data_IF_096156609850
#
_entry.id   IF_096156609850
#
_cell.length_a   1.000
_cell.length_b   1.000
_cell.length_c   1.000
_cell.angle_alpha   90.00
_cell.angle_beta   90.00
_cell.angle_gamma   90.00
#
_symmetry.space_group_name_H-M   'P 1'
#
loop_
_entity.id
_entity.type
_entity.pdbx_description
1 polymer ?
#
# COMPACT_ATOMS: atom_id res chain seq x y z
N UNK A 1 -13.63 -58.68 48.32
CA UNK A 1 -13.27 -59.06 49.73
C UNK A 1 -11.45 -58.74 48.91
N UNK A 2 -10.88 -58.03 50.63
CA UNK A 2 -9.97 -57.51 50.97
C UNK A 2 -8.96 -56.44 49.79
N UNK A 3 -8.24 -55.74 50.09
CA UNK A 3 -7.75 -54.75 51.11
C UNK A 3 -5.90 -54.88 51.47
N UNK A 4 -5.60 -53.73 50.67
CA UNK A 4 -4.34 -53.18 51.69
C UNK A 4 -3.68 -52.39 50.61
N UNK A 5 -3.59 -51.54 50.54
CA UNK A 5 -2.68 -50.12 51.69
C UNK A 5 -0.90 -49.80 51.04
N UNK A 6 -1.03 -49.25 50.43
CA UNK A 6 -0.03 -47.38 51.02
C UNK A 6 1.34 -47.65 51.11
N UNK A 7 1.86 -46.94 50.19
CA UNK A 7 3.28 -46.62 50.95
C UNK A 7 3.42 -44.88 50.64
N UNK A 8 4.00 -43.99 51.20
CA UNK A 8 3.91 -42.86 51.34
C UNK A 8 5.36 -41.60 51.75
N UNK A 9 5.39 -40.73 51.37
CA UNK A 9 6.13 -39.91 51.60
C UNK A 9 7.54 -39.40 50.63
N UNK A 10 7.79 -38.04 50.10
CA UNK A 10 7.47 -36.61 50.62
C UNK A 10 8.08 -36.07 49.29
N UNK A 11 8.04 -34.65 49.48
CA UNK A 11 8.20 -33.38 48.82
C UNK A 11 9.39 -33.12 48.95
N UNK A 12 10.28 -32.12 48.13
CA UNK A 12 11.00 -31.21 47.86
C UNK A 12 11.03 -30.09 47.43
N UNK A 13 11.23 -28.87 48.29
CA UNK A 13 11.34 -27.53 47.62
C UNK A 13 12.12 -27.43 48.50
N UNK A 14 12.67 -25.98 48.64
CA UNK A 14 12.91 -24.86 48.01
C UNK A 14 14.56 -24.20 48.21
N UNK A 15 14.95 -23.80 47.02
CA UNK A 15 15.97 -22.54 47.23
C UNK A 15 17.01 -21.52 45.91
N UNK A 16 16.66 -20.53 46.80
CA UNK A 16 17.13 -19.25 46.18
C UNK A 16 17.30 -18.71 44.60
N UNK A 17 17.08 -17.71 44.15
CA UNK A 17 17.85 -16.50 44.90
C UNK A 17 16.89 -15.10 43.60
N UNK A 18 16.67 -13.79 44.83
CA UNK A 18 15.83 -12.71 43.93
C UNK A 18 17.30 -12.12 43.57
N UNK A 19 17.47 -11.47 42.53
CA UNK A 19 17.93 -10.09 42.14
C UNK A 19 17.74 -9.32 41.34
N UNK A 20 17.41 -8.02 42.26
CA UNK A 20 17.25 -6.95 41.95
C UNK A 20 18.08 -5.61 41.51
N UNK A 21 17.52 -5.14 40.46
CA UNK A 21 18.39 -4.21 39.77
C UNK A 21 17.62 -2.73 39.86
N UNK A 22 18.47 -2.24 40.33
CA UNK A 22 17.66 -0.89 40.79
C UNK A 22 17.08 0.28 40.06
N UNK A 23 16.11 1.00 40.48
CA UNK A 23 15.45 2.44 39.48
C UNK A 23 16.97 3.31 39.82
N UNK A 24 17.01 4.22 38.17
CA UNK A 24 17.53 5.09 37.89
C UNK A 24 16.64 6.33 38.24
N UNK A 25 17.20 7.72 39.76
CA UNK A 25 16.88 8.79 39.89
C UNK A 25 16.70 9.47 38.60
N UNK A 26 15.62 10.39 38.58
CA UNK A 26 15.36 11.80 38.07
C UNK A 26 15.64 12.91 38.29
N UNK A 27 16.96 13.80 38.08
CA UNK A 27 16.81 14.86 38.12
C UNK A 27 16.82 16.24 37.17
N UNK A 28 15.38 17.10 37.32
CA UNK A 28 14.96 17.81 36.87
C UNK A 28 15.74 19.21 36.84
N UNK A 29 16.59 19.56 36.14
CA UNK A 29 16.63 21.37 35.94
C UNK A 29 16.78 22.18 34.69
N UNK A 30 15.80 22.78 35.07
CA UNK A 30 15.58 23.48 33.71
C UNK A 30 16.28 24.78 33.98
N UNK A 31 16.51 26.57 33.46
CA UNK A 31 17.20 27.00 32.46
C UNK A 31 17.78 28.47 32.83
N UNK A 32 18.87 28.44 32.34
CA UNK A 32 19.78 30.16 32.36
C UNK A 32 20.28 30.42 31.10
N UNK A 33 19.50 31.47 30.65
CA UNK A 33 19.70 32.51 29.77
C UNK A 33 21.07 33.17 29.71
N UNK A 34 21.55 33.93 28.66
CA UNK A 34 22.67 35.11 28.75
C UNK A 34 23.39 34.70 27.23
N UNK A 35 22.83 35.81 26.43
CA UNK A 35 23.84 35.99 25.37
C UNK A 35 25.00 36.76 25.42
N UNK A 36 25.81 36.97 24.39
CA UNK A 36 26.85 36.48 23.94
C UNK A 36 27.85 38.03 23.64
N UNK A 37 29.24 37.32 23.11
CA UNK A 37 30.00 38.33 21.97
C UNK A 37 31.71 38.12 22.15
N UNK A 38 32.17 37.22 20.90
CA UNK A 38 33.69 37.68 20.15
C UNK A 38 33.85 36.36 19.90
N UNK A 39 33.80 35.86 18.55
CA UNK A 39 34.54 36.92 17.32
C UNK A 39 35.53 36.26 17.03
N UNK A 40 36.32 35.12 16.25
CA UNK A 40 36.74 35.77 15.20
C UNK A 40 37.42 34.41 14.47
N UNK A 41 37.51 34.66 13.12
CA UNK A 41 38.19 34.09 11.90
C UNK A 41 38.38 32.39 11.83
N UNK A 42 37.78 32.08 10.64
CA UNK A 42 38.07 30.79 10.00
C UNK A 42 37.64 30.66 8.11
N UNK A 43 38.29 31.99 7.68
CA UNK A 43 37.76 31.56 5.99
C UNK A 43 38.16 30.47 5.88
N UNK A 44 36.97 29.80 5.34
CA UNK A 44 37.59 28.18 4.56
C UNK A 44 37.67 28.66 3.14
N UNK A 45 38.78 28.38 2.32
CA UNK A 45 38.66 28.38 0.55
C UNK A 45 38.29 27.26 0.54
N UNK A 46 37.16 27.30 -0.68
CA UNK A 46 36.59 26.53 -1.60
C UNK A 46 37.34 26.37 -2.51
N UNK A 47 38.24 25.32 -3.08
CA UNK A 47 38.83 25.16 -3.54
C UNK A 47 38.05 24.25 -5.16
N UNK A 48 37.50 25.03 -6.23
CA UNK A 48 36.59 24.27 -6.93
C UNK A 48 37.32 23.64 -8.27
N UNK A 49 37.30 22.24 -7.93
CA UNK A 49 38.53 21.84 -9.06
C UNK A 49 37.59 21.08 -9.89
N UNK A 50 37.77 21.41 -11.34
CA UNK A 50 36.92 21.38 -12.95
C UNK A 50 37.44 20.05 -13.14
N UNK A 51 36.59 19.10 -13.51
CA UNK A 51 36.48 18.81 -14.99
C UNK A 51 35.10 18.05 -14.72
N UNK A 52 34.24 18.36 -16.13
CA UNK A 52 34.29 18.31 -17.31
C UNK A 52 34.39 16.84 -18.02
N UNK A 53 32.91 16.86 -18.36
CA UNK A 53 32.28 16.12 -19.77
C UNK A 53 30.96 16.88 -19.97
N UNK A 54 30.11 17.00 -21.08
CA UNK A 54 30.57 17.29 -22.11
C UNK A 54 29.65 18.49 -23.15
N UNK A 55 30.58 19.65 -23.74
CA UNK A 55 29.86 20.04 -24.80
C UNK A 55 28.84 21.18 -24.95
N UNK A 56 28.55 22.09 -25.12
CA UNK A 56 27.48 23.19 -25.24
C UNK A 56 27.34 24.59 -25.12
N UNK A 57 28.27 25.29 -26.07
CA UNK A 57 28.13 26.48 -25.77
C UNK A 57 28.66 27.53 -24.65
N UNK A 58 29.60 28.78 -25.15
CA UNK A 58 29.78 30.31 -24.13
C UNK A 58 30.32 30.47 -23.62
N UNK A 59 31.83 30.34 -23.08
CA UNK A 59 32.55 31.06 -22.64
C UNK A 59 32.53 32.80 -23.26
N UNK A 60 31.90 33.21 -21.97
CA UNK A 60 32.25 34.99 -22.58
C UNK A 60 32.13 35.50 -20.85
N UNK A 61 33.00 35.29 -19.94
CA UNK A 61 33.76 35.91 -19.27
C UNK A 61 32.83 36.78 -18.21
N UNK A 62 33.67 36.20 -17.05
CA UNK A 62 33.40 37.27 -15.63
C UNK A 62 33.13 38.32 -15.32
N UNK A 63 32.16 39.22 -15.02
CA UNK A 63 32.33 40.65 -14.16
C UNK A 63 31.19 41.08 -14.00
N UNK A 64 30.50 40.21 -13.16
CA UNK A 64 29.25 40.42 -12.17
C UNK A 64 29.33 40.13 -10.82
N UNK A 65 30.57 40.13 -10.20
CA UNK A 65 30.80 39.96 -8.69
C UNK A 65 31.54 41.46 -8.66
N UNK A 66 31.49 42.34 -8.39
CA UNK A 66 31.99 44.05 -8.07
C UNK A 66 31.15 45.09 -7.10
N UNK A 67 30.02 45.18 -7.97
CA UNK A 67 28.89 46.20 -7.49
C UNK A 67 28.30 46.15 -6.43
N UNK A 68 27.86 45.23 -5.37
CA UNK A 68 26.86 45.34 -4.61
C UNK A 68 27.54 44.58 -3.16
N UNK A 69 28.54 44.75 -2.81
CA UNK A 69 29.01 44.49 -1.60
C UNK A 69 30.01 45.82 -0.93
N UNK A 70 30.02 46.90 -1.57
CA UNK A 70 30.61 47.82 -1.63
C UNK A 70 29.58 49.30 -0.73
N UNK A 71 28.18 49.16 -1.10
CA UNK A 71 27.24 50.03 -0.88
C UNK A 71 26.39 49.88 0.38
N UNK A 72 26.53 48.35 1.19
CA UNK A 72 26.22 48.21 2.17
C UNK A 72 26.07 48.82 3.51
N UNK A 73 27.95 49.19 3.20
CA UNK A 73 28.05 48.78 5.10
C UNK A 73 28.73 49.97 5.84
N UNK A 74 27.65 50.87 5.68
CA UNK A 74 27.81 52.23 6.01
C UNK A 74 26.61 52.28 7.38
N UNK A 75 24.94 51.90 6.59
CA UNK A 75 23.63 52.33 7.41
C UNK A 75 23.22 51.77 8.51
N UNK A 76 24.01 50.46 9.18
CA UNK A 76 23.75 50.05 9.79
C UNK A 76 21.88 49.62 10.00
N UNK A 77 21.72 48.66 8.94
CA UNK A 77 20.50 48.57 9.06
C UNK A 77 20.27 46.55 9.27
N UNK A 78 19.46 45.77 10.26
CA UNK A 78 19.48 44.47 10.37
C UNK A 78 19.42 43.46 8.59
N UNK A 79 20.15 42.62 8.76
CA UNK A 79 20.61 41.73 7.25
C UNK A 79 19.20 41.23 6.72
N UNK A 80 18.39 40.90 7.22
CA UNK A 80 16.67 39.91 7.20
C UNK A 80 15.81 40.69 6.07
N UNK A 81 15.82 42.32 6.21
CA UNK A 81 14.76 43.14 5.41
C UNK A 81 15.21 43.45 3.77
N UNK A 82 16.59 43.50 3.83
CA UNK A 82 17.20 44.10 3.17
C UNK A 82 17.79 42.45 1.64
N UNK A 83 17.54 41.96 2.80
CA UNK A 83 17.99 39.83 1.71
C UNK A 83 16.41 39.84 1.28
N UNK A 84 14.97 40.17 1.88
CA UNK A 84 14.07 39.42 1.25
C UNK A 84 13.55 40.78 -0.46
N UNK A 85 13.98 41.88 -0.13
CA UNK A 85 13.62 42.89 -1.34
C UNK A 85 14.95 42.77 -2.01
N UNK A 86 16.40 42.66 -1.99
CA UNK A 86 16.87 42.67 -2.55
C UNK A 86 16.49 41.09 -3.71
N UNK A 87 15.92 40.31 -2.88
CA UNK A 87 15.96 38.71 -3.55
C UNK A 87 15.16 38.50 -4.82
N UNK A 88 13.70 39.55 -4.73
CA UNK A 88 12.57 39.61 -5.14
C UNK A 88 13.06 39.91 -6.57
N UNK A 89 13.69 41.64 -6.22
CA UNK A 89 14.47 42.25 -7.81
C UNK A 89 15.41 41.62 -8.32
N UNK A 90 16.12 41.02 -7.74
CA UNK A 90 16.97 40.07 -8.33
C UNK A 90 16.48 38.65 -9.59
N UNK A 91 15.61 38.24 -8.75
CA UNK A 91 14.70 36.92 -9.26
C UNK A 91 13.91 37.37 -10.50
N UNK A 92 13.70 39.12 -10.24
CA UNK A 92 13.06 39.17 -11.83
C UNK A 92 13.78 39.28 -12.73
N UNK A 93 14.91 40.07 -12.56
CA UNK A 93 16.42 40.89 -13.57
C UNK A 93 16.39 39.78 -14.02
N UNK A 94 16.82 38.12 -13.02
CA UNK A 94 17.59 36.98 -13.86
C UNK A 94 16.27 36.67 -14.63
N UNK A 95 15.05 36.53 -14.43
CA UNK A 95 13.64 36.28 -15.37
C UNK A 95 13.44 37.03 -16.55
N UNK A 96 13.86 38.29 -16.69
CA UNK A 96 14.00 39.12 -18.11
C UNK A 96 14.66 38.82 -18.63
N UNK A 97 16.41 38.65 -18.05
CA UNK A 97 17.45 38.49 -18.37
C UNK A 97 17.18 37.22 -19.37
N UNK A 98 16.95 35.84 -19.00
CA UNK A 98 16.57 34.87 -19.52
C UNK A 98 15.37 34.78 -20.38
N UNK A 99 14.57 35.91 -20.75
CA UNK A 99 13.70 36.30 -21.49
C UNK A 99 12.45 35.09 -21.45
N UNK A 100 12.10 35.07 -20.00
CA UNK A 100 10.90 34.57 -19.72
C UNK A 100 10.35 35.52 -19.59
N UNK A 101 8.80 35.12 -19.75
CA UNK A 101 7.32 36.20 -20.14
C UNK A 101 7.06 36.51 -18.61
N UNK A 102 7.36 37.56 -17.69
CA UNK A 102 6.53 37.88 -16.65
C UNK A 102 5.54 38.38 -17.32
N UNK A 103 4.09 37.84 -16.98
CA UNK A 103 2.98 38.16 -17.28
C UNK A 103 2.20 37.48 -18.49
N UNK A 104 2.01 36.04 -17.85
CA UNK A 104 0.80 35.39 -19.02
C UNK A 104 0.73 34.39 -17.95
N UNK A 105 -0.19 34.58 -17.14
CA UNK A 105 -0.58 33.38 -16.45
C UNK A 105 -1.53 32.59 -17.44
N UNK A 106 -0.48 31.51 -17.92
CA UNK A 106 -1.17 30.91 -18.94
C UNK A 106 -1.95 30.07 -18.65
N UNK A 107 -3.58 30.04 -18.66
CA UNK A 107 -4.62 29.51 -18.18
C UNK A 107 -3.92 27.74 -18.31
N UNK A 108 -3.72 27.21 -17.14
CA UNK A 108 -3.63 25.81 -16.88
C UNK A 108 -4.67 25.41 -17.76
N UNK A 109 -4.28 24.44 -19.02
CA UNK A 109 -5.10 23.52 -19.69
C UNK A 109 -5.86 22.89 -18.47
N UNK A 110 -7.58 23.35 -18.77
CA UNK A 110 -8.41 23.10 -18.20
C UNK A 110 -8.41 21.35 -18.38
N UNK A 111 -7.72 20.56 -17.46
CA UNK A 111 -8.40 19.36 -17.55
C UNK A 111 -9.36 18.73 -18.16
N UNK A 112 -9.83 17.97 -19.23
CA UNK A 112 -10.59 17.78 -19.96
C UNK A 112 -11.62 16.88 -18.73
N UNK A 113 -12.97 17.47 -19.09
CA UNK A 113 -14.24 16.71 -18.10
C UNK A 113 -14.12 15.17 -18.80
N UNK A 114 -14.62 14.53 -17.49
CA UNK A 114 -15.34 12.86 -18.02
C UNK A 114 -15.86 12.95 -19.03
N UNK A 115 -16.83 13.92 -19.59
CA UNK A 115 -17.54 13.51 -20.70
C UNK A 115 -16.99 13.97 -22.23
N UNK A 116 -15.63 14.85 -22.07
CA UNK A 116 -14.70 15.39 -23.31
C UNK A 116 -14.21 14.28 -23.45
N UNK A 117 -13.09 13.40 -22.36
CA UNK A 117 -12.49 12.54 -22.15
C UNK A 117 -13.08 11.27 -23.01
N UNK A 118 -14.36 10.76 -22.14
CA UNK A 118 -15.09 10.13 -23.17
C UNK A 118 -15.26 9.97 -24.58
N UNK A 119 -15.65 11.20 -25.01
CA UNK A 119 -16.41 11.81 -26.59
C UNK A 119 -14.64 11.48 -27.13
N UNK A 120 -13.73 11.69 -26.35
CA UNK A 120 -12.34 11.35 -27.28
C UNK A 120 -11.94 9.72 -27.24
N UNK A 121 -12.51 8.92 -26.29
CA UNK A 121 -12.68 7.40 -26.84
C UNK A 121 -13.33 6.84 -27.43
N UNK A 122 -14.37 7.67 -27.99
CA UNK A 122 -15.09 7.21 -28.89
C UNK A 122 -14.82 7.29 -30.19
N UNK A 123 -14.20 8.60 -30.44
CA UNK A 123 -13.22 9.01 -32.02
C UNK A 123 -12.13 8.40 -31.83
N UNK A 124 -11.20 7.74 -30.95
CA UNK A 124 -10.31 7.21 -31.45
C UNK A 124 -10.72 5.70 -31.34
N UNK A 125 -11.77 5.11 -30.69
CA UNK A 125 -12.59 3.69 -31.06
C UNK A 125 -12.95 3.71 -32.75
N UNK A 126 -13.04 4.80 -33.10
CA UNK A 126 -13.63 4.78 -34.70
C UNK A 126 -12.15 4.52 -36.03
N UNK A 127 -11.06 4.64 -35.14
CA UNK A 127 -10.07 4.63 -35.75
C UNK A 127 -9.46 3.02 -35.91
N UNK A 128 -8.67 2.85 -37.20
CA UNK A 128 -8.44 0.80 -37.11
C UNK A 128 -7.03 0.53 -37.09
N UNK A 129 -6.45 1.01 -35.44
CA UNK A 129 -5.71 1.04 -35.35
C UNK A 129 -5.65 0.33 -33.82
N UNK A 130 -5.52 -1.11 -33.71
CA UNK A 130 -5.77 -2.06 -32.55
C UNK A 130 -4.30 -2.74 -32.56
N UNK A 131 -3.30 -2.62 -31.83
CA UNK A 131 -2.37 -3.73 -31.99
C UNK A 131 -2.92 -4.61 -31.06
N UNK A 132 -3.06 -6.45 -31.84
CA UNK A 132 -3.32 -7.65 -31.40
C UNK A 132 -2.77 -7.86 -30.20
N UNK A 133 -1.33 -7.25 -29.53
CA UNK A 133 -0.63 -7.60 -29.00
C UNK A 133 -0.70 -6.72 -27.43
N UNK A 134 -1.56 -5.79 -27.94
CA UNK A 134 -2.00 -4.41 -26.69
C UNK A 134 -2.23 -5.04 -25.59
N UNK A 135 -1.56 -5.18 -24.36
CA UNK A 135 -1.96 -5.22 -22.73
C UNK A 135 -3.08 -4.73 -22.62
N UNK A 136 -4.16 -5.24 -21.95
CA UNK A 136 -5.30 -4.28 -21.75
C UNK A 136 -5.00 -3.10 -20.54
N UNK A 137 -4.76 -2.09 -20.79
CA UNK A 137 -4.58 -0.75 -19.95
C UNK A 137 -4.87 -1.17 -18.50
N UNK A 138 -5.86 -1.38 -18.08
CA UNK A 138 -5.96 -1.80 -16.76
C UNK A 138 -5.34 -2.86 -15.91
N UNK A 139 -3.98 -3.47 -16.77
CA UNK A 139 -3.44 -4.75 -16.34
C UNK A 139 -2.38 -4.19 -15.38
N UNK A 140 -1.61 -3.46 -15.94
CA UNK A 140 -0.22 -3.09 -15.19
C UNK A 140 -1.12 -1.82 -13.36
N UNK A 141 -1.94 -1.14 -13.85
CA UNK A 141 -3.13 -0.91 -12.57
C UNK A 141 -3.32 -2.26 -11.40
N UNK A 142 -3.93 -2.43 -11.71
CA UNK A 142 -4.69 -4.25 -11.20
C UNK A 142 -3.28 -4.65 -10.90
N UNK A 143 -2.29 -5.19 -11.13
CA UNK A 143 -1.07 -5.34 -10.68
C UNK A 143 -0.13 -4.85 -9.83
N UNK A 144 -0.74 -3.64 -9.41
CA UNK A 144 -0.42 -2.46 -8.39
C UNK A 144 -1.00 -3.05 -7.29
N UNK A 145 -2.22 -3.55 -7.28
CA UNK A 145 -3.32 -3.47 -6.26
C UNK A 145 -3.57 -4.85 -5.86
N UNK A 146 -2.71 -5.79 -6.39
CA UNK A 146 -2.12 -7.29 -5.64
C UNK A 146 -1.39 -7.60 -4.58
N UNK A 147 -1.73 -8.55 -3.55
CA UNK A 147 -0.48 -8.76 -3.04
C UNK A 147 -0.01 -10.56 -3.44
N UNK A 148 0.93 -11.14 -2.99
CA UNK A 148 1.34 -12.77 -3.59
C UNK A 148 0.17 -13.67 -3.30
N UNK A 149 -0.72 -13.46 -2.10
CA UNK A 149 -1.31 -14.29 -1.89
C UNK A 149 -2.86 -14.07 -2.41
N UNK A 150 -3.17 -13.12 -3.13
CA UNK A 150 -4.15 -12.71 -4.12
C UNK A 150 -4.13 -13.48 -5.43
N UNK A 151 -2.50 -12.99 -5.96
CA UNK A 151 -2.02 -13.64 -7.03
C UNK A 151 -2.24 -15.26 -6.91
N UNK A 152 -1.87 -16.26 -5.44
CA UNK A 152 -2.17 -17.35 -5.42
C UNK A 152 -3.24 -17.70 -5.51
N UNK A 153 -4.16 -17.25 -4.90
CA UNK A 153 -5.67 -17.60 -5.25
C UNK A 153 -5.91 -17.45 -6.89
N UNK A 154 -5.74 -16.57 -7.51
CA UNK A 154 -5.70 -16.65 -9.19
C UNK A 154 -5.39 -17.89 -9.82
N UNK A 155 -4.17 -18.06 -9.71
CA UNK A 155 -3.40 -19.12 -10.06
C UNK A 155 -4.12 -20.25 -9.80
N UNK A 156 -4.57 -20.45 -8.07
CA UNK A 156 -4.97 -21.70 -7.81
C UNK A 156 -6.97 -22.04 -8.85
N UNK A 157 -7.41 -20.68 -8.94
CA UNK A 157 -8.67 -20.84 -10.21
C UNK A 157 -8.58 -20.80 -11.11
N UNK A 158 -7.45 -20.70 -11.60
CA UNK A 158 -6.80 -20.99 -13.45
C UNK A 158 -7.03 -22.45 -13.50
N UNK A 159 -5.60 -22.85 -12.47
CA UNK A 159 -5.58 -23.83 -12.69
C UNK A 159 -6.12 -25.56 -12.40
N UNK A 160 -6.87 -25.47 -11.09
CA UNK A 160 -7.75 -26.18 -10.42
C UNK A 160 -9.25 -25.91 -10.66
N UNK A 161 -9.58 -24.65 -11.03
CA UNK A 161 -10.70 -24.21 -11.61
C UNK A 161 -11.50 -23.41 -10.72
N UNK A 162 -12.91 -23.69 -10.66
CA UNK A 162 -14.00 -22.88 -9.30
C UNK A 162 -13.75 -23.67 -8.13
N UNK A 163 -13.84 -23.18 -7.28
CA UNK A 163 -13.56 -23.34 -6.01
C UNK A 163 -14.48 -23.47 -4.97
N UNK A 164 -15.45 -24.48 -3.99
CA UNK A 164 -16.55 -24.54 -3.60
C UNK A 164 -16.83 -23.10 -2.49
N UNK A 165 -18.18 -22.67 -2.16
CA UNK A 165 -18.06 -22.37 -1.10
C UNK A 165 -19.43 -22.44 -0.80
N UNK A 166 -19.60 -22.19 0.80
CA UNK A 166 -21.21 -22.16 1.46
C UNK A 166 -21.32 -20.89 1.96
N UNK A 167 -22.78 -20.54 1.27
CA UNK A 167 -23.57 -19.31 1.91
C UNK A 167 -24.54 -19.93 2.95
N UNK A 168 -24.11 -19.96 4.96
CA UNK A 168 -25.15 -20.28 5.44
C UNK A 168 -26.20 -18.98 6.06
N UNK A 169 -27.01 -18.96 5.40
CA UNK A 169 -28.20 -18.07 6.09
C UNK A 169 -28.63 -18.70 7.20
N UNK A 170 -28.45 -18.16 8.64
CA UNK A 170 -29.10 -18.28 10.08
C UNK A 170 -30.09 -17.51 10.07
N UNK A 171 -31.17 -17.52 10.61
CA UNK A 171 -32.33 -16.62 11.40
C UNK A 171 -31.92 -15.86 12.53
N UNK A 172 -31.17 -16.46 13.19
CA UNK A 172 -30.43 -15.83 14.50
C UNK A 172 -28.83 -15.46 13.89
N UNK A 173 -29.10 -13.87 14.66
CA UNK A 173 -27.47 -13.58 14.77
C UNK A 173 -26.53 -14.60 14.67
N UNK A 174 -25.54 -14.94 14.01
CA UNK A 174 -24.01 -15.58 14.29
C UNK A 174 -23.52 -14.85 15.52
N UNK A 175 -22.86 -15.84 16.26
CA UNK A 175 -22.22 -15.34 17.46
C UNK A 175 -21.61 -14.19 17.14
N UNK A 176 -20.98 -13.13 17.81
CA UNK A 176 -20.27 -12.12 17.38
C UNK A 176 -18.63 -12.80 17.06
N UNK A 177 -17.81 -12.55 16.06
CA UNK A 177 -16.68 -13.53 15.52
C UNK A 177 -16.88 -14.77 14.83
N UNK A 178 -18.06 -15.00 13.99
CA UNK A 178 -18.44 -15.85 13.24
C UNK A 178 -19.45 -15.30 11.86
N UNK A 179 -18.76 -13.83 11.53
CA UNK A 179 -19.24 -13.49 10.11
C UNK A 179 -18.69 -13.85 8.89
N UNK A 180 -19.18 -14.73 8.20
CA UNK A 180 -18.75 -14.97 6.80
C UNK A 180 -18.89 -13.75 5.89
N UNK A 181 -17.43 -13.47 5.24
CA UNK A 181 -17.73 -12.31 3.86
C UNK A 181 -18.20 -12.66 2.99
N UNK A 182 -18.64 -11.94 1.98
CA UNK A 182 -19.52 -11.90 0.85
C UNK A 182 -19.34 -13.20 0.19
N UNK A 183 -18.14 -13.81 0.11
CA UNK A 183 -17.83 -14.67 -0.25
C UNK A 183 -17.95 -16.55 0.30
N UNK A 184 -18.62 -16.71 1.70
CA UNK A 184 -18.89 -17.26 2.71
C UNK A 184 -17.99 -18.47 2.75
N UNK A 185 -18.07 -19.80 2.84
CA UNK A 185 -17.17 -20.62 3.67
C UNK A 185 -16.20 -21.04 2.41
N UNK A 186 -15.34 -21.25 2.78
CA UNK A 186 -14.67 -21.73 1.55
C UNK A 186 -13.19 -22.52 1.91
N UNK A 187 -12.40 -23.12 1.56
CA UNK A 187 -10.79 -24.20 1.62
C UNK A 187 -9.70 -23.15 1.33
N UNK A 188 -10.05 -22.20 0.21
CA UNK A 188 -9.16 -21.42 -0.70
C UNK A 188 -7.63 -21.08 -0.42
N UNK A 189 -7.95 -20.72 1.25
CA UNK A 189 -6.69 -20.32 1.82
C UNK A 189 -6.15 -21.22 1.93
N UNK A 190 -6.50 -22.84 2.47
CA UNK A 190 -5.94 -23.61 2.19
C UNK A 190 -5.35 -24.38 1.08
N UNK A 191 -6.16 -23.91 0.30
CA UNK A 191 -5.70 -24.82 -1.17
C UNK A 191 -4.76 -23.80 -2.29
N UNK A 192 -4.51 -22.91 -2.04
CA UNK A 192 -4.05 -22.19 -2.37
C UNK A 192 -2.53 -21.47 -1.28
N UNK A 193 -2.61 -22.15 -0.42
CA UNK A 193 -1.45 -22.62 0.43
C UNK A 193 -0.99 -21.22 1.23
N UNK A 194 -2.29 -20.36 1.06
CA UNK A 194 -1.92 -18.37 1.80
C UNK A 194 -0.85 -18.16 2.78
N UNK A 195 0.35 -17.15 2.48
CA UNK A 195 1.10 -16.93 3.72
C UNK A 195 0.49 -16.47 4.79
N UNK A 196 -0.96 -15.41 4.76
CA UNK A 196 -2.11 -15.39 5.69
C UNK A 196 -3.23 -15.87 5.24
N UNK A 197 -3.55 -16.94 5.62
CA UNK A 197 -4.87 -17.99 5.50
C UNK A 197 -6.14 -16.83 6.34
N UNK A 198 -6.29 -16.31 7.18
CA UNK A 198 -6.54 -15.82 7.76
C UNK A 198 -7.34 -14.27 7.25
N UNK A 199 -6.65 -13.86 6.76
CA UNK A 199 -7.15 -12.78 5.23
C UNK A 199 -8.04 -12.89 3.95
N UNK A 200 -8.47 -14.25 4.05
CA UNK A 200 -8.71 -14.81 2.61
C UNK A 200 -9.74 -13.59 2.32
N UNK A 201 -10.78 -13.35 3.55
CA UNK A 201 -11.84 -12.38 3.12
C UNK A 201 -11.31 -11.24 2.15
N UNK A 202 -10.66 -10.51 3.22
CA UNK A 202 -10.55 -9.41 2.60
C UNK A 202 -9.47 -9.37 1.10
N UNK A 203 -9.00 -10.35 0.72
CA UNK A 203 -7.94 -10.92 -0.52
C UNK A 203 -9.08 -11.29 -1.34
N UNK A 204 -10.19 -12.31 -1.00
CA UNK A 204 -11.33 -12.06 -2.25
C UNK A 204 -12.30 -11.28 -2.65
N UNK A 205 -12.32 -10.05 -1.52
CA UNK A 205 -13.13 -8.56 -2.11
C UNK A 205 -12.45 -8.08 -2.65
N UNK A 206 -10.66 -7.97 -2.59
CA UNK A 206 -10.35 -7.16 -3.36
C UNK A 206 -10.09 -7.79 -4.99
N UNK A 207 -10.20 -8.85 -4.97
CA UNK A 207 -10.07 -10.09 -6.18
C UNK A 207 -11.43 -9.66 -7.26
N UNK A 208 -12.70 -9.73 -6.16
CA UNK A 208 -14.17 -9.30 -6.91
C UNK A 208 -14.06 -7.87 -7.01
N UNK A 209 -13.81 -6.85 -6.21
CA UNK A 209 -13.79 -5.84 -6.48
C UNK A 209 -12.98 -5.42 -7.42
N UNK A 210 -11.37 -5.86 -8.32
CA UNK A 210 -11.14 -5.71 -9.49
C UNK A 210 -11.86 -6.50 -10.74
N UNK A 211 -12.91 -7.15 -10.59
CA UNK A 211 -13.87 -8.01 -11.51
C UNK A 211 -13.04 -9.13 -11.39
N UNK A 212 -11.69 -9.76 -11.09
CA UNK A 212 -11.46 -10.99 -11.38
C UNK A 212 -12.08 -12.34 -11.33
N UNK A 213 -12.66 -12.15 -10.06
CA UNK A 213 -13.61 -13.48 -9.69
C UNK A 213 -14.80 -12.85 -9.16
N UNK A 214 -15.68 -13.89 -9.42
CA UNK A 214 -16.68 -13.52 -8.93
C UNK A 214 -17.41 -15.00 -8.25
N UNK A 215 -18.69 -14.52 -7.68
CA UNK A 215 -19.61 -15.64 -7.08
C UNK A 215 -20.50 -16.17 -7.66
N UNK A 216 -20.86 -17.22 -8.29
CA UNK A 216 -21.72 -18.53 -8.68
C UNK A 216 -22.62 -18.93 -7.69
N UNK A 217 -24.23 -18.69 -8.20
CA UNK A 217 -24.87 -19.81 -7.57
C UNK A 217 -25.27 -20.97 -7.81
N UNK A 218 -24.35 -21.58 -9.01
CA UNK A 218 -24.34 -22.89 -9.75
C UNK A 218 -23.40 -23.27 -8.73
N UNK A 219 -23.61 -24.66 -8.56
CA UNK A 219 -22.46 -25.46 -7.56
C UNK A 219 -21.81 -26.23 -8.40
N UNK A 220 -20.95 -26.52 -8.20
CA UNK A 220 -19.49 -27.76 -8.70
C UNK A 220 -20.21 -29.32 -8.62
N UNK A 221 -19.97 -29.73 -10.01
CA UNK A 221 -20.55 -30.86 -10.47
C UNK A 221 -19.93 -31.90 -9.09
N UNK A 222 -19.09 -31.93 -8.69
CA UNK A 222 -18.56 -33.11 -7.69
C UNK A 222 -19.08 -32.35 -6.77
N UNK A 223 -20.21 -33.15 -5.53
CA UNK A 223 -20.52 -33.07 -4.29
C UNK A 223 -19.95 -33.17 -3.42
N UNK A 224 -18.67 -33.94 -3.57
CA UNK A 224 -17.68 -34.33 -2.04
C UNK A 224 -16.86 -33.15 -1.81
N UNK A 225 -16.38 -32.09 -2.59
CA UNK A 225 -16.25 -30.98 -2.56
C UNK A 225 -16.57 -30.04 -1.62
N UNK A 226 -18.22 -30.18 -1.48
CA UNK A 226 -18.79 -29.65 -0.33
C UNK A 226 -18.98 -30.18 1.22
N UNK A 227 -18.73 -31.49 0.58
CA UNK A 227 -19.11 -32.39 1.84
C UNK A 227 -17.41 -32.31 3.29
N UNK A 228 -16.45 -31.72 2.07
CA UNK A 228 -15.42 -31.52 2.77
C UNK A 228 -15.34 -30.11 3.89
N UNK A 229 -16.12 -28.99 3.18
CA UNK A 229 -16.32 -27.97 3.53
C UNK A 229 -17.59 -27.85 4.64
N UNK A 230 -18.74 -28.66 4.64
CA UNK A 230 -19.41 -29.24 5.81
C UNK A 230 -19.38 -29.95 7.04
N UNK A 231 -17.69 -30.73 6.70
CA UNK A 231 -17.02 -31.34 7.82
C UNK A 231 -16.24 -30.47 8.54
N UNK A 232 -16.01 -29.34 8.26
CA UNK A 232 -15.12 -28.19 8.89
C UNK A 232 -15.95 -27.96 10.38
N UNK A 233 -15.12 -28.21 11.84
CA UNK A 233 -15.37 -27.79 12.79
C UNK A 233 -16.13 -26.64 12.80
N UNK A 234 -16.21 -25.78 12.04
CA UNK A 234 -16.81 -24.15 12.00
C UNK A 234 -18.35 -24.18 11.22
N UNK A 235 -18.20 -25.04 10.35
CA UNK A 235 -18.92 -25.12 9.50
C UNK A 235 -20.08 -25.58 10.27
N UNK A 236 -19.79 -26.74 11.40
CA UNK A 236 -20.74 -27.69 12.01
C UNK A 236 -21.05 -27.05 13.00
N UNK A 237 -20.50 -26.40 13.56
CA UNK A 237 -20.69 -25.58 15.11
C UNK A 237 -22.43 -24.64 14.58
N UNK A 238 -21.76 -24.01 13.02
CA UNK A 238 -22.86 -23.00 12.61
C UNK A 238 -24.37 -23.43 12.44
N UNK A 239 -24.09 -25.00 11.79
CA UNK A 239 -24.70 -25.77 11.47
C UNK A 239 -25.85 -26.17 12.95
N UNK A 240 -25.37 -26.36 13.18
CA UNK A 240 -25.59 -27.19 14.48
C UNK A 240 -26.40 -26.71 15.74
N UNK A 241 -26.01 -25.16 15.60
CA UNK A 241 -26.64 -24.07 16.77
C UNK A 241 -27.70 -23.04 16.17
N UNK A 242 -27.92 -23.35 14.89
CA UNK A 242 -29.18 -22.80 13.95
C UNK A 242 -29.58 -24.12 13.16
N UNK A 243 -30.03 -25.05 13.87
CA UNK A 243 -30.86 -26.40 13.71
C UNK A 243 -32.22 -26.43 13.00
N UNK A 244 -32.83 -25.15 13.35
CA UNK A 244 -34.29 -24.92 13.38
C UNK A 244 -34.26 -23.30 12.03
N UNK A 245 -34.47 -23.49 10.81
CA UNK A 245 -34.72 -22.79 9.42
C UNK A 245 -33.39 -22.25 8.55
N UNK A 246 -31.98 -23.17 9.17
CA UNK A 246 -30.77 -22.57 8.14
C UNK A 246 -30.89 -23.14 7.07
N UNK A 247 -30.22 -21.84 5.80
CA UNK A 247 -30.73 -22.40 4.59
C UNK A 247 -29.13 -22.61 4.12
N UNK A 248 -28.39 -23.12 3.96
CA UNK A 248 -27.26 -23.57 3.52
C UNK A 248 -27.43 -23.55 1.62
N UNK A 249 -26.57 -22.62 0.94
CA UNK A 249 -26.55 -22.40 -0.18
C UNK A 249 -25.43 -22.98 -0.99
N UNK A 250 -24.82 -23.92 -1.91
CA UNK A 250 -23.94 -24.91 -2.49
C UNK A 250 -23.20 -23.66 -3.74
N UNK A 251 -22.42 -22.93 -3.50
CA UNK A 251 -22.25 -21.92 -4.62
C UNK A 251 -20.69 -22.44 -4.77
N UNK A 252 -20.23 -21.37 -6.13
CA UNK A 252 -18.79 -21.64 -6.49
C UNK A 252 -18.05 -20.03 -6.74
N UNK A 253 -16.85 -20.03 -6.66
CA UNK A 253 -16.04 -18.41 -6.83
C UNK A 253 -15.43 -19.46 -7.95
N UNK A 254 -15.28 -18.44 -9.13
CA UNK A 254 -14.68 -18.52 -10.11
C UNK A 254 -14.19 -17.19 -10.96
N UNK A 255 -13.39 -17.61 -11.63
CA UNK A 255 -12.43 -16.37 -12.57
C UNK A 255 -13.81 -16.06 -13.49
N UNK A 256 -13.95 -14.96 -13.47
CA UNK A 256 -14.26 -13.80 -14.79
C UNK A 256 -13.62 -14.13 -15.64
N UNK A 257 -14.57 -13.61 -17.09
CA UNK A 257 -13.88 -14.23 -18.69
C UNK A 257 -12.71 -13.26 -18.70
N UNK A 258 -12.56 -11.65 -17.85
CA UNK A 258 -11.77 -10.60 -17.40
C UNK A 258 -10.40 -11.16 -17.22
N UNK A 259 -11.01 -11.93 -15.73
CA UNK A 259 -9.67 -12.50 -14.48
C UNK A 259 -9.07 -13.76 -15.36
N UNK A 260 -9.59 -14.63 -16.61
CA UNK A 260 -8.95 -15.78 -17.17
C UNK A 260 -8.25 -14.98 -17.83
N UNK A 261 -8.67 -13.74 -18.64
CA UNK A 261 -7.49 -13.03 -19.73
C UNK A 261 -6.16 -12.49 -18.82
N UNK A 262 -6.89 -11.62 -17.88
CA UNK A 262 -5.47 -11.15 -17.19
C UNK A 262 -4.59 -12.15 -16.32
N UNK A 263 -4.62 -13.51 -15.72
CA UNK A 263 -3.76 -14.66 -15.38
C UNK A 263 -3.28 -14.68 -16.51
N UNK A 264 -3.76 -15.43 -17.76
CA UNK A 264 -3.10 -15.99 -19.08
C UNK A 264 -1.99 -15.07 -19.34
N UNK A 265 -2.31 -13.32 -19.46
CA UNK A 265 -1.50 -12.07 -20.18
C UNK A 265 -0.28 -11.72 -19.01
N UNK A 266 -0.72 -12.09 -17.31
CA UNK A 266 0.14 -10.93 -16.20
C UNK A 266 0.53 -12.19 -15.48
N UNK A 267 0.21 -13.38 -15.16
CA UNK A 267 1.00 -14.44 -14.96
C UNK A 267 1.49 -16.02 -14.76
N UNK A 268 2.69 -16.25 -14.45
CA UNK A 268 3.14 -17.39 -15.33
C UNK A 268 2.66 -18.72 -14.63
N UNK A 269 1.97 -19.02 -15.77
CA UNK A 269 0.89 -19.93 -15.16
C UNK A 269 0.76 -21.39 -16.07
N UNK A 270 1.96 -21.03 -17.17
CA UNK A 270 1.99 -22.31 -18.08
C UNK A 270 3.50 -23.45 -17.97
#
# INVERSE_FOLDING_TARGET
>A
MAVTQADSGDPVEPAGSIARIPARRTENRSPAAGNPVRAAAGIVQVTVSAVTEAAGWGVGTALGVTGTVLRGSIAGRPPREVLSEAGEQLRDSVRRALGVPTGSQRPLPESPTLRQQGAELLRLSASVHTDPDEEHPAYARMLTELTPDEARILRLLYLDGAQPSLDIRSRRPLRPGISHGEFGFTLIAVDAALSQPERVDPYLTNLGRLGLITVTPDPLGNPARYQLLESQPEVRKVLQQNSFGTKVRHRSITLTAFGKDFVRRCLPVG
#
